data_IF_424580333930
#
_entry.id   IF_424580333930
#
_cell.length_a   1.000
_cell.length_b   1.000
_cell.length_c   1.000
_cell.angle_alpha   90.00
_cell.angle_beta   90.00
_cell.angle_gamma   90.00
#
_symmetry.space_group_name_H-M   'P 1'
#
loop_
_entity.id
_entity.type
_entity.pdbx_description
1 polymer ?
#
# COMPACT_ATOMS: atom_id res chain seq x y z
N UNK A 1 -12.28 -6.80 -13.22
CA UNK A 1 -12.17 -7.20 -11.66
C UNK A 1 -10.59 -7.94 -11.88
N UNK A 2 -10.70 -7.02 -10.35
CA UNK A 2 -8.59 -7.50 -10.05
C UNK A 2 -9.00 -8.89 -9.69
N UNK A 3 -7.72 -9.62 -9.60
CA UNK A 3 -7.91 -10.89 -8.80
C UNK A 3 -7.76 -10.87 -7.34
N UNK A 4 -7.88 -11.96 -6.74
CA UNK A 4 -7.92 -12.16 -5.41
C UNK A 4 -6.98 -12.03 -4.78
N UNK A 5 -6.04 -11.77 -5.26
CA UNK A 5 -4.25 -11.25 -4.65
C UNK A 5 -4.19 -10.02 -4.52
N UNK A 6 -4.42 -9.20 -6.23
CA UNK A 6 -4.12 -8.10 -5.81
C UNK A 6 -5.17 -7.17 -4.54
N UNK A 7 -7.15 -8.34 -4.63
CA UNK A 7 -7.75 -7.37 -3.66
C UNK A 7 -7.12 -7.24 -1.95
N UNK A 8 -6.67 -8.49 -1.67
CA UNK A 8 -5.88 -8.90 -0.89
C UNK A 8 -4.35 -7.91 -0.06
N UNK A 9 -3.67 -7.98 -1.34
CA UNK A 9 -2.52 -6.90 -1.24
C UNK A 9 -3.14 -5.61 -0.87
N UNK A 10 -4.01 -4.95 -1.42
CA UNK A 10 -4.62 -3.27 -1.49
C UNK A 10 -4.89 -3.77 -0.06
N UNK A 11 -5.81 -4.35 0.50
CA UNK A 11 -6.76 -4.54 1.74
C UNK A 11 -5.13 -4.61 2.96
N UNK A 12 -4.10 -5.13 2.36
CA UNK A 12 -3.14 -5.63 3.53
C UNK A 12 -2.15 -4.17 3.62
N UNK A 13 -1.80 -3.30 2.33
CA UNK A 13 -1.14 -2.24 2.41
C UNK A 13 -2.54 -1.19 3.22
N UNK A 14 -3.41 -1.22 3.11
CA UNK A 14 -4.56 -0.37 3.68
C UNK A 14 -4.37 0.16 5.38
N UNK A 15 -4.41 -1.34 5.99
CA UNK A 15 -4.02 -1.43 7.53
C UNK A 15 -2.44 -1.10 7.80
N UNK A 16 -1.57 -0.39 6.88
CA UNK A 16 -0.29 0.10 7.46
C UNK A 16 0.50 -0.58 7.35
N UNK A 17 0.16 -2.18 7.25
CA UNK A 17 1.27 -3.23 7.47
C UNK A 17 2.98 -2.75 7.21
N UNK A 18 3.59 -3.17 7.73
CA UNK A 18 5.21 -2.93 7.61
C UNK A 18 5.59 -3.40 6.15
N UNK A 19 6.26 -3.02 5.05
CA UNK A 19 6.40 -3.61 3.84
C UNK A 19 7.19 -5.42 3.76
N UNK A 20 8.01 -5.42 5.08
CA UNK A 20 8.54 -6.75 5.07
C UNK A 20 7.24 -7.36 5.65
N UNK A 21 6.06 -7.31 6.46
CA UNK A 21 5.14 -8.12 6.80
C UNK A 21 4.58 -8.37 5.43
N UNK A 22 4.32 -7.44 4.46
CA UNK A 22 3.59 -7.54 3.55
C UNK A 22 4.31 -8.48 2.36
N UNK A 23 5.72 -8.74 2.00
CA UNK A 23 6.46 -9.56 1.57
C UNK A 23 6.23 -10.83 1.91
N UNK A 24 6.65 -10.92 3.36
CA UNK A 24 6.59 -12.33 3.65
C UNK A 24 5.07 -12.94 3.35
N UNK A 25 3.94 -12.01 3.91
CA UNK A 25 3.14 -12.64 3.53
C UNK A 25 2.11 -13.10 1.98
N UNK A 26 2.96 -12.38 1.61
CA UNK A 26 2.68 -12.36 -0.20
C UNK A 26 3.27 -13.46 -1.13
N UNK A 27 4.63 -13.83 0.25
CA UNK A 27 5.87 -14.88 -0.99
C UNK A 27 6.90 -13.66 -1.01
N UNK A 28 7.21 -12.77 -1.22
CA UNK A 28 7.89 -11.87 -2.49
C UNK A 28 9.29 -11.49 -1.95
N UNK A 29 10.35 -11.66 -2.46
CA UNK A 29 12.09 -11.20 -1.83
C UNK A 29 11.79 -9.87 -1.85
N UNK A 30 11.46 -9.13 -2.82
CA UNK A 30 10.99 -7.74 -3.51
C UNK A 30 10.17 -6.80 -3.03
N UNK A 31 9.95 -5.64 -2.72
CA UNK A 31 8.59 -4.97 -2.02
C UNK A 31 8.03 -4.76 -3.72
N UNK A 32 8.83 -4.38 -4.63
CA UNK A 32 8.41 -3.82 -5.68
C UNK A 32 7.13 -4.88 -6.26
N UNK A 33 7.18 -6.03 -6.11
CA UNK A 33 6.65 -6.97 -6.63
C UNK A 33 5.43 -7.28 -5.80
N UNK A 34 5.09 -6.98 -4.68
CA UNK A 34 4.09 -7.34 -4.00
C UNK A 34 3.29 -5.37 -3.99
N UNK A 35 4.15 -4.29 -4.14
CA UNK A 35 3.59 -2.88 -4.65
C UNK A 35 2.68 -2.72 -5.93
N UNK A 36 3.35 -3.94 -7.08
CA UNK A 36 2.82 -4.03 -8.33
C UNK A 36 0.66 -4.65 -8.09
N UNK A 37 0.89 -5.36 -6.80
CA UNK A 37 -0.51 -5.76 -6.73
C UNK A 37 -1.31 -4.65 -6.03
N UNK A 38 -1.06 -3.58 -5.37
CA UNK A 38 -1.24 -2.65 -4.74
C UNK A 38 -1.81 -1.24 -5.33
N UNK A 39 -2.94 -1.11 -5.48
CA UNK A 39 -3.65 -0.50 -6.24
C UNK A 39 -4.82 0.68 -5.21
N UNK A 40 -4.31 2.06 -4.84
CA UNK A 40 -4.95 2.60 -3.95
C UNK A 40 -6.23 3.39 -4.89
N UNK A 41 -7.09 3.85 -4.37
CA UNK A 41 -7.92 4.99 -4.51
C UNK A 41 -7.43 5.58 -4.70
N UNK A 42 -7.84 6.63 -5.62
CA UNK A 42 -7.73 8.51 -5.84
C UNK A 42 -7.85 9.07 -4.68
N UNK A 43 -8.85 9.09 -3.99
CA UNK A 43 -9.06 9.53 -3.09
C UNK A 43 -8.07 8.99 -1.62
N UNK A 44 -8.03 7.83 -1.50
CA UNK A 44 -7.10 7.16 -0.49
C UNK A 44 -5.67 7.73 -0.56
N UNK A 45 -5.31 7.94 -2.08
CA UNK A 45 -4.04 8.32 -1.99
C UNK A 45 -3.69 9.94 -1.88
N UNK A 46 -4.74 11.02 -1.90
CA UNK A 46 -4.99 11.95 -1.88
C UNK A 46 -4.28 12.41 -0.37
N UNK A 47 -5.78 11.22 0.76
CA UNK A 47 -5.24 11.53 1.80
C UNK A 47 -4.38 11.16 2.41
N UNK A 48 -3.38 10.10 2.19
CA UNK A 48 -2.45 9.65 2.06
C UNK A 48 -0.98 10.81 1.95
N UNK A 49 -1.25 11.80 1.08
CA UNK A 49 -0.10 12.46 0.49
C UNK A 49 -0.48 14.09 1.53
N UNK A 50 -2.00 13.64 1.81
CA UNK A 50 -2.28 14.90 3.28
C UNK A 50 -1.23 14.68 4.22
N UNK A 51 -1.65 13.39 4.76
CA UNK A 51 -0.92 13.15 5.97
C UNK A 51 0.54 13.22 5.94
N UNK A 52 1.06 12.74 5.00
CA UNK A 52 2.44 13.02 4.61
C UNK A 52 2.99 15.00 4.75
N UNK A 53 2.21 15.37 3.78
CA UNK A 53 2.71 16.92 4.10
C UNK A 53 2.13 17.32 5.61
N UNK A 54 1.48 17.17 6.10
CA UNK A 54 1.32 17.66 7.67
C UNK A 54 2.19 16.67 8.66
N UNK A 55 2.87 15.17 8.53
CA UNK A 55 3.94 15.21 8.69
C UNK A 55 5.62 15.37 8.95
N UNK A 56 6.08 15.92 7.61
CA UNK A 56 6.60 16.98 6.99
C UNK A 56 6.66 18.81 7.45
N UNK A 57 5.45 19.20 8.11
CA UNK A 57 4.86 20.70 8.78
C UNK A 57 4.93 21.78 6.92
N UNK A 58 5.01 20.57 5.90
CA UNK A 58 4.52 21.66 4.99
C UNK A 58 3.40 22.24 4.92
N UNK A 59 2.40 22.73 4.82
CA UNK A 59 1.38 23.66 4.80
C UNK A 59 1.37 24.17 3.65
#
# INVERSE_FOLDING_TARGET
MRSARHFFSTALAETGAADDARKAIMGHAKIATTAGYTHWTPERLAALADEARDAVGIR
#
